data_IF_567239249465
#
_entry.id   IF_567239249465
#
_cell.length_a   1.000
_cell.length_b   1.000
_cell.length_c   1.000
_cell.angle_alpha   90.00
_cell.angle_beta   90.00
_cell.angle_gamma   90.00
#
_symmetry.space_group_name_H-M   'P 1'
#
loop_
_entity.id
_entity.type
_entity.pdbx_description
1 polymer ?
#
# COMPACT_ATOMS: atom_id res chain seq x y z
N UNK A 1 0.70 1.12 3.16
CA UNK A 1 1.39 0.81 2.11
C UNK A 1 2.33 0.19 1.81
N UNK A 2 2.95 -1.24 1.51
CA UNK A 2 4.14 -1.53 1.74
C UNK A 2 5.05 -2.09 0.83
N UNK A 3 6.38 -1.57 0.09
CA UNK A 3 6.96 -1.65 -1.17
C UNK A 3 6.57 -3.33 -1.25
N UNK A 4 6.45 -3.50 -2.75
CA UNK A 4 6.62 -4.68 -3.40
C UNK A 4 7.40 -5.60 -3.15
N UNK A 5 7.96 -7.30 -3.09
CA UNK A 5 8.82 -7.64 -2.63
C UNK A 5 9.90 -7.51 -4.37
N UNK A 6 8.87 -7.65 -5.42
CA UNK A 6 10.13 -7.26 -6.72
C UNK A 6 10.70 -6.13 -6.41
N UNK A 7 9.91 -4.96 -6.19
CA UNK A 7 10.71 -3.74 -5.76
C UNK A 7 11.54 -3.58 -5.11
N UNK A 8 11.61 -4.56 -3.46
CA UNK A 8 12.91 -4.48 -2.61
C UNK A 8 14.04 -5.97 -3.47
N UNK A 9 13.76 -7.13 -4.69
CA UNK A 9 14.47 -7.59 -4.95
C UNK A 9 15.05 -6.62 -6.23
N UNK A 10 15.05 -5.70 -6.64
CA UNK A 10 15.16 -4.55 -7.56
C UNK A 10 16.31 -3.80 -6.83
N UNK A 11 15.82 -3.41 -5.31
CA UNK A 11 16.61 -2.52 -4.69
C UNK A 11 18.03 -3.38 -4.17
N UNK A 12 17.89 -4.21 -3.98
CA UNK A 12 19.43 -5.08 -3.52
C UNK A 12 20.15 -5.13 -4.91
N UNK A 13 19.35 -5.66 -6.20
CA UNK A 13 20.29 -6.08 -7.56
C UNK A 13 20.90 -4.57 -7.86
N UNK A 14 20.59 -3.55 -7.58
CA UNK A 14 20.85 -2.45 -7.97
C UNK A 14 21.50 -1.54 -7.54
N UNK A 15 21.88 -2.15 -6.12
CA UNK A 15 22.93 -1.21 -5.09
C UNK A 15 24.13 -2.53 -4.11
N UNK A 16 23.61 -3.63 -4.35
CA UNK A 16 24.65 -4.57 -4.07
C UNK A 16 25.17 -5.22 -5.42
N UNK A 17 26.51 -5.52 -5.47
CA UNK A 17 27.39 -5.78 -6.58
C UNK A 17 27.38 -7.45 -6.30
N UNK A 18 27.92 -7.75 -5.32
CA UNK A 18 28.22 -9.29 -5.24
C UNK A 18 29.60 -9.74 -5.87
N UNK A 19 30.48 -8.58 -6.04
CA UNK A 19 31.40 -9.17 -6.92
C UNK A 19 32.59 -9.93 -6.13
N UNK A 20 32.65 -9.08 -5.36
CA UNK A 20 33.86 -9.42 -4.04
C UNK A 20 33.79 -9.18 -2.81
N UNK A 21 32.68 -10.68 -2.50
CA UNK A 21 32.25 -10.50 -0.79
C UNK A 21 33.17 -10.26 0.15
N UNK A 22 32.99 -9.88 1.31
CA UNK A 22 33.48 -8.99 2.04
C UNK A 22 33.27 -11.00 3.02
N UNK A 23 35.27 -11.37 3.11
CA UNK A 23 35.47 -12.28 4.60
C UNK A 23 35.84 -11.26 5.49
N UNK A 24 35.04 -11.81 6.58
CA UNK A 24 34.81 -11.01 7.91
C UNK A 24 35.16 -11.64 9.12
N UNK A 25 36.03 -11.86 9.88
CA UNK A 25 35.84 -12.92 11.35
C UNK A 25 34.94 -11.86 12.38
N UNK A 26 34.19 -12.64 13.56
CA UNK A 26 32.67 -12.07 14.11
C UNK A 26 33.36 -10.42 14.70
N UNK A 27 34.40 -10.37 14.90
CA UNK A 27 34.69 -8.87 15.61
C UNK A 27 34.60 -7.72 14.79
N UNK A 28 34.75 -7.95 13.17
CA UNK A 28 34.92 -7.13 12.58
C UNK A 28 33.79 -7.07 11.77
N UNK A 29 32.90 -8.37 11.95
CA UNK A 29 31.19 -8.46 11.36
C UNK A 29 31.04 -7.23 12.64
N UNK A 30 31.24 -7.23 13.73
CA UNK A 30 30.68 -5.88 14.82
C UNK A 30 31.13 -4.96 14.28
N UNK A 31 32.71 -4.87 14.33
CA UNK A 31 32.75 -3.12 14.04
C UNK A 31 32.03 -2.79 13.06
N UNK A 32 31.95 -3.38 11.56
CA UNK A 32 30.97 -2.76 10.52
C UNK A 32 29.81 -2.85 10.55
N UNK A 33 28.82 -4.09 11.76
CA UNK A 33 27.79 -3.71 12.10
C UNK A 33 27.31 -2.04 12.36
N UNK A 34 28.16 -1.85 13.47
CA UNK A 34 28.26 -0.43 14.28
C UNK A 34 28.39 0.81 13.72
N UNK A 35 29.75 0.27 12.54
CA UNK A 35 29.86 1.65 11.46
C UNK A 35 28.19 1.68 10.44
N UNK A 36 27.85 0.74 10.06
CA UNK A 36 26.51 0.62 9.38
C UNK A 36 25.70 1.46 10.52
N UNK A 37 24.91 1.17 11.38
CA UNK A 37 24.70 1.81 12.06
C UNK A 37 24.52 3.33 12.80
N UNK A 38 25.74 3.35 12.42
CA UNK A 38 26.30 4.88 12.87
C UNK A 38 25.73 5.92 11.54
N UNK A 39 26.07 5.06 10.12
CA UNK A 39 25.83 5.53 9.06
C UNK A 39 24.49 6.11 9.08
N UNK A 40 23.73 5.16 9.21
CA UNK A 40 22.25 5.05 9.12
C UNK A 40 21.20 5.29 10.12
N UNK A 41 21.67 5.64 11.46
CA UNK A 41 20.29 5.67 12.58
C UNK A 41 20.08 7.54 11.86
N UNK A 42 21.02 7.90 11.56
CA UNK A 42 20.53 9.81 11.65
C UNK A 42 19.69 9.82 10.63
N UNK A 43 19.79 9.24 9.75
CA UNK A 43 18.75 8.72 8.92
C UNK A 43 17.01 8.42 9.43
N UNK A 44 16.04 10.04 8.83
CA UNK A 44 14.81 9.77 9.32
C UNK A 44 14.36 8.60 8.19
N UNK A 45 12.95 8.13 9.79
CA UNK A 45 13.24 6.54 9.37
C UNK A 45 13.35 4.96 9.31
N UNK A 46 14.51 5.26 9.76
CA UNK A 46 15.27 4.15 10.30
C UNK A 46 15.32 3.82 11.87
N UNK A 47 14.89 2.49 11.91
CA UNK A 47 15.16 2.58 13.37
C UNK A 47 16.01 1.53 13.64
N UNK A 48 16.74 1.12 14.69
CA UNK A 48 17.80 -0.40 14.87
C UNK A 48 17.40 -0.73 15.71
N UNK A 49 16.65 -2.17 15.17
CA UNK A 49 16.06 -3.18 15.86
C UNK A 49 16.40 -4.61 16.27
N UNK A 50 17.21 -4.54 17.70
CA UNK A 50 18.24 -5.59 18.25
C UNK A 50 16.91 -6.87 18.46
N UNK A 51 15.47 -6.36 18.66
CA UNK A 51 14.65 -7.10 19.18
C UNK A 51 14.25 -8.35 17.57
N UNK A 52 15.40 -8.85 17.13
CA UNK A 52 15.10 -10.06 16.31
C UNK A 52 14.51 -11.33 16.85
N UNK A 53 13.27 -11.46 17.18
CA UNK A 53 12.52 -12.50 17.57
C UNK A 53 11.90 -13.30 16.23
N UNK A 54 12.23 -12.69 15.49
CA UNK A 54 11.82 -13.22 14.12
C UNK A 54 12.66 -13.81 13.26
N UNK A 55 14.25 -14.10 13.55
CA UNK A 55 15.02 -14.62 12.95
C UNK A 55 14.76 -16.19 13.26
N UNK A 56 13.58 -16.98 13.75
CA UNK A 56 13.37 -18.43 13.18
C UNK A 56 12.75 -18.72 12.35
N UNK A 57 12.81 -18.20 11.02
CA UNK A 57 12.43 -19.05 9.91
C UNK A 57 14.18 -19.92 9.63
N UNK A 58 15.37 -19.36 10.12
CA UNK A 58 16.41 -19.85 10.07
C UNK A 58 16.13 -21.20 11.06
N UNK A 59 15.47 -21.81 12.10
CA UNK A 59 14.87 -22.48 12.48
C UNK A 59 14.05 -23.88 12.28
N UNK A 60 13.37 -23.44 11.36
CA UNK A 60 12.45 -23.76 10.88
C UNK A 60 12.15 -24.22 9.70
N UNK A 61 12.72 -25.26 8.59
CA UNK A 61 12.86 -26.08 8.06
C UNK A 61 14.17 -25.84 6.60
N UNK A 62 14.85 -27.23 7.26
CA UNK A 62 15.93 -27.85 6.05
C UNK A 62 15.94 -28.66 7.22
N UNK A 63 16.23 -29.84 6.49
CA UNK A 63 16.97 -31.10 7.12
C UNK A 63 17.90 -31.58 7.94
N UNK A 64 17.26 -32.06 9.19
CA UNK A 64 18.96 -32.17 10.68
C UNK A 64 19.84 -32.02 10.46
N UNK A 65 20.41 -32.00 9.35
CA UNK A 65 22.09 -32.08 9.15
C UNK A 65 23.00 -30.97 8.80
N UNK A 66 22.26 -29.83 9.12
CA UNK A 66 22.91 -28.52 8.49
C UNK A 66 22.71 -27.38 10.01
N UNK A 67 23.65 -26.89 10.14
CA UNK A 67 23.68 -25.74 11.29
C UNK A 67 22.90 -24.60 10.60
N UNK A 68 22.03 -23.72 11.55
CA UNK A 68 21.67 -22.37 11.03
C UNK A 68 22.87 -21.55 10.78
N UNK A 69 22.82 -21.31 9.52
CA UNK A 69 24.08 -21.30 8.38
C UNK A 69 25.25 -19.96 8.78
N UNK A 70 23.84 -18.65 8.85
CA UNK A 70 24.22 -17.54 9.16
C UNK A 70 23.94 -16.66 10.66
N UNK A 71 24.78 -16.01 11.29
CA UNK A 71 25.22 -15.22 12.16
C UNK A 71 24.47 -14.13 11.83
N UNK A 72 23.32 -13.54 12.21
CA UNK A 72 23.09 -11.72 12.70
C UNK A 72 23.58 -11.08 13.36
N UNK A 73 24.09 -10.23 12.59
CA UNK A 73 25.59 -9.09 12.92
C UNK A 73 24.63 -7.47 13.41
N UNK A 74 23.12 -7.61 12.81
CA UNK A 74 22.78 -6.44 13.45
C UNK A 74 20.88 -6.41 12.27
N UNK A 75 20.05 -5.48 12.64
CA UNK A 75 19.31 -5.52 12.18
C UNK A 75 18.63 -4.16 12.36
N UNK A 76 18.04 -3.40 11.11
CA UNK A 76 17.29 -1.88 11.04
C UNK A 76 15.96 -2.20 10.51
N UNK A 77 14.98 -1.55 10.98
CA UNK A 77 13.53 -1.43 10.76
C UNK A 77 13.58 0.09 9.70
N UNK A 78 13.10 -0.29 8.73
CA UNK A 78 13.47 0.67 8.13
C UNK A 78 11.93 1.20 7.25
N UNK A 79 11.11 0.71 7.37
CA UNK A 79 9.40 0.66 7.29
C UNK A 79 8.68 0.19 8.40
N UNK A 80 7.64 0.86 9.15
CA UNK A 80 6.54 0.69 10.34
C UNK A 80 5.14 0.22 9.27
N UNK A 81 4.73 -1.04 9.61
CA UNK A 81 3.82 -0.84 9.26
C UNK A 81 2.65 -0.57 9.48
N UNK A 82 1.44 0.09 8.49
CA UNK A 82 0.04 0.80 9.12
C UNK A 82 -0.69 0.01 9.48
N UNK A 83 -0.52 -1.38 9.20
CA UNK A 83 -1.44 -2.61 9.76
C UNK A 83 -1.43 -3.06 10.89
N UNK A 84 -2.30 -3.03 11.76
CA UNK A 84 -2.57 -3.71 13.39
C UNK A 84 -1.55 -5.56 12.96
N UNK A 85 -1.45 -5.58 11.92
CA UNK A 85 -1.07 -6.96 11.87
C UNK A 85 0.92 -6.49 11.70
N UNK A 86 1.62 -7.14 12.81
CA UNK A 86 2.84 -7.18 13.16
C UNK A 86 3.75 -7.83 11.71
N UNK A 87 3.29 -8.34 10.83
CA UNK A 87 3.97 -8.94 9.33
C UNK A 87 4.43 -8.30 8.52
N UNK A 88 4.58 -6.80 8.36
CA UNK A 88 4.84 -6.00 7.20
C UNK A 88 5.39 -5.22 7.68
N UNK A 89 6.80 -5.36 8.51
CA UNK A 89 7.27 -4.83 8.95
C UNK A 89 9.04 -5.18 7.93
N UNK A 90 9.37 -3.40 7.13
CA UNK A 90 10.45 -4.19 6.44
C UNK A 90 12.24 -3.64 7.38
N UNK A 91 12.36 -5.37 7.55
CA UNK A 91 13.44 -4.92 7.43
C UNK A 91 14.51 -4.82 7.17
N UNK A 92 16.25 -4.11 7.59
CA UNK A 92 17.17 -4.80 6.44
C UNK A 92 18.15 -6.08 8.00
N UNK A 93 18.28 -6.75 7.80
CA UNK A 93 19.46 -7.77 8.09
C UNK A 93 20.97 -7.60 7.81
N UNK A 94 21.81 -7.47 8.46
CA UNK A 94 22.91 -7.68 7.95
C UNK A 94 23.45 -9.50 8.45
N UNK A 95 23.75 -10.24 7.73
CA UNK A 95 24.29 -11.24 8.28
C UNK A 95 25.72 -11.47 8.12
N UNK A 96 26.31 -12.43 8.93
CA UNK A 96 27.54 -13.49 8.81
C UNK A 96 27.70 -14.73 8.40
N UNK A 97 27.58 -15.50 6.88
CA UNK A 97 27.53 -16.90 6.19
C UNK A 97 28.92 -17.78 7.21
N UNK A 98 28.40 -18.61 6.91
CA UNK A 98 29.48 -19.90 7.80
C UNK A 98 30.78 -19.50 6.79
N UNK A 99 30.78 -19.32 5.99
CA UNK A 99 31.90 -19.24 5.20
C UNK A 99 32.84 -17.93 5.20
N UNK A 100 32.21 -16.66 6.57
CA UNK A 100 32.85 -15.62 6.81
C UNK A 100 32.57 -14.73 5.91
N UNK A 101 31.18 -14.80 4.98
CA UNK A 101 31.12 -13.85 4.15
C UNK A 101 30.12 -12.75 4.70
N UNK A 102 29.83 -11.87 4.53
CA UNK A 102 28.55 -10.66 4.60
C UNK A 102 27.73 -10.65 3.80
N UNK A 103 26.84 -10.55 4.25
CA UNK A 103 25.22 -10.40 3.12
C UNK A 103 23.90 -9.53 3.98
N UNK A 104 23.65 -8.96 2.94
CA UNK A 104 22.60 -8.34 3.22
C UNK A 104 20.96 -8.83 3.25
N UNK A 105 20.27 -8.63 3.67
CA UNK A 105 18.58 -9.41 3.23
C UNK A 105 17.61 -8.14 3.53
N UNK A 106 16.92 -7.68 2.66
CA UNK A 106 15.91 -6.47 2.92
C UNK A 106 14.80 -7.16 2.87
N UNK A 107 13.60 -7.39 3.81
CA UNK A 107 12.02 -7.58 3.80
C UNK A 107 12.13 -9.16 4.09
N UNK A 108 10.69 -9.62 4.01
CA UNK A 108 10.27 -11.30 3.68
C UNK A 108 10.75 -12.12 2.93
N UNK A 109 10.93 -11.74 1.70
CA UNK A 109 10.70 -12.45 0.48
C UNK A 109 12.14 -12.24 -0.57
N UNK A 110 12.53 -13.22 -0.01
CA UNK A 110 14.12 -13.94 -0.67
C UNK A 110 15.24 -12.92 -1.03
N UNK A 111 16.75 -14.14 -1.12
CA UNK A 111 17.85 -14.01 -1.38
C UNK A 111 18.43 -13.03 -1.34
N UNK A 112 19.37 -12.83 0.31
CA UNK A 112 20.30 -12.62 0.62
C UNK A 112 21.23 -11.77 -0.56
N UNK A 113 21.94 -10.68 -0.65
CA UNK A 113 22.70 -10.61 -1.35
C UNK A 113 23.96 -10.71 -0.55
N UNK A 114 25.27 -11.39 -1.35
CA UNK A 114 26.71 -11.03 -0.58
C UNK A 114 27.07 -9.01 -0.86
N UNK A 115 27.44 -8.96 0.01
CA UNK A 115 28.12 -7.70 0.53
C UNK A 115 29.78 -7.67 -0.15
N UNK A 116 29.91 -6.58 -0.87
CA UNK A 116 31.46 -6.41 -1.10
C UNK A 116 31.84 -4.49 -0.36
N UNK A 117 30.75 -3.98 -0.08
CA UNK A 117 31.51 -3.54 1.10
C UNK A 117 30.16 -2.32 1.96
N UNK A 118 30.60 -2.12 2.60
CA UNK A 118 29.47 -1.52 3.47
C UNK A 118 28.69 0.15 3.30
N UNK A 119 29.39 0.63 2.26
CA UNK A 119 28.70 1.68 1.63
C UNK A 119 28.05 1.46 1.15
N UNK A 120 27.53 -0.13 -0.25
CA UNK A 120 26.51 -0.42 -0.78
C UNK A 120 25.57 -0.42 -0.06
N UNK A 121 25.57 -1.20 1.47
CA UNK A 121 24.76 -1.21 2.61
C UNK A 121 23.82 -0.04 2.77
N UNK A 122 24.48 0.54 2.98
CA UNK A 122 24.24 2.47 3.49
C UNK A 122 23.88 3.10 1.99
N UNK A 123 23.79 2.80 0.66
CA UNK A 123 23.46 3.02 -0.52
C UNK A 123 22.12 2.38 -0.59
N UNK A 124 21.99 1.48 -0.26
CA UNK A 124 21.10 0.47 -0.25
C UNK A 124 19.62 1.03 0.78
N UNK A 125 20.04 1.54 1.57
CA UNK A 125 19.27 2.54 2.69
C UNK A 125 18.81 3.56 2.07
N UNK A 126 19.80 4.14 1.85
CA UNK A 126 18.91 5.73 1.21
C UNK A 126 18.40 5.38 -0.62
N UNK A 127 18.50 4.44 -0.85
CA UNK A 127 17.95 4.34 -2.12
C UNK A 127 16.19 3.61 -1.45
N UNK A 128 16.48 2.98 -0.77
CA UNK A 128 14.90 1.89 -0.25
C UNK A 128 14.22 3.72 0.45
N UNK A 129 14.58 4.30 1.06
CA UNK A 129 13.51 5.56 1.76
C UNK A 129 13.45 6.73 0.53
N UNK A 130 14.51 6.76 -0.16
CA UNK A 130 14.12 7.60 -1.51
C UNK A 130 12.68 7.27 -2.30
N UNK A 131 12.86 5.88 -2.27
CA UNK A 131 11.69 5.14 -3.01
C UNK A 131 10.49 5.18 -1.73
N UNK A 132 10.34 4.99 -0.79
CA UNK A 132 9.42 5.17 -0.28
C UNK A 132 8.72 6.75 0.10
N UNK A 133 9.53 7.57 -0.11
CA UNK A 133 9.14 9.26 0.07
C UNK A 133 8.25 9.22 -1.23
N UNK A 134 8.90 8.78 -2.54
CA UNK A 134 8.67 8.45 -3.66
C UNK A 134 6.75 8.35 -3.80
N UNK A 135 7.04 7.05 -3.16
CA UNK A 135 5.63 6.86 -2.99
C UNK A 135 4.53 7.49 -2.21
N UNK A 136 4.90 7.64 -1.42
CA UNK A 136 4.01 8.95 -0.19
C UNK A 136 3.43 9.93 -1.02
N UNK A 137 4.96 10.72 -1.75
CA UNK A 137 4.68 11.64 -2.72
C UNK A 137 3.26 11.37 -3.75
N UNK A 138 3.43 10.23 -4.51
CA UNK A 138 2.56 9.89 -5.62
C UNK A 138 0.97 9.74 -4.68
N UNK A 139 1.20 8.98 -3.64
CA UNK A 139 -0.01 8.41 -2.95
C UNK A 139 -0.70 9.77 -2.97
N UNK A 140 0.04 10.73 -2.39
CA UNK A 140 -1.00 12.06 -2.06
C UNK A 140 -1.18 12.58 -3.06
N UNK A 141 -0.35 13.00 -3.96
CA UNK A 141 -1.27 12.91 -5.57
C UNK A 141 -2.09 12.57 -6.16
N UNK A 142 -2.03 11.56 -5.88
CA UNK A 142 -3.10 10.52 -6.76
C UNK A 142 -4.45 10.72 -5.75
N UNK A 143 -4.61 11.09 -4.14
CA UNK A 143 -5.29 11.48 -3.34
C UNK A 143 -6.36 12.32 -3.85
N UNK A 144 -5.14 13.63 -3.76
CA UNK A 144 -5.80 15.20 -4.55
C UNK A 144 -6.30 15.10 -5.83
N UNK A 145 -6.03 13.94 -6.51
CA UNK A 145 -6.64 14.08 -7.86
C UNK A 145 -7.87 12.90 -8.02
N UNK A 146 -7.83 12.03 -6.95
CA UNK A 146 -9.60 11.72 -6.44
C UNK A 146 -10.16 12.20 -5.58
N UNK A 147 -9.98 13.63 -5.19
CA UNK A 147 -10.62 14.08 -4.02
C UNK A 147 -11.35 15.35 -5.03
N UNK A 148 -10.04 15.95 -6.32
CA UNK A 148 -11.25 17.24 -7.42
C UNK A 148 -11.90 15.92 -8.11
N UNK A 149 -11.73 14.89 -8.31
CA UNK A 149 -13.01 14.36 -9.40
C UNK A 149 -14.12 14.25 -8.42
N UNK A 150 -13.76 13.29 -7.20
CA UNK A 150 -15.02 12.94 -6.82
C UNK A 150 -15.85 14.13 -6.27
N UNK A 151 -15.37 15.59 -5.91
CA UNK A 151 -16.34 16.86 -5.87
C UNK A 151 -17.03 17.15 -7.16
N UNK A 152 -16.16 16.75 -8.36
CA UNK A 152 -16.76 17.50 -9.56
C UNK A 152 -17.81 16.20 -10.27
N UNK A 153 -17.89 15.32 -9.66
CA UNK A 153 -18.93 14.07 -9.68
C UNK A 153 -20.23 14.73 -8.89
N UNK A 154 -19.73 14.99 -7.18
CA UNK A 154 -20.86 15.56 -6.53
C UNK A 154 -21.19 16.44 -6.76
N UNK A 155 -20.67 17.56 -7.16
CA UNK A 155 -21.37 18.98 -8.03
C UNK A 155 -22.46 18.80 -8.92
N UNK A 156 -22.01 17.89 -10.21
CA UNK A 156 -22.99 17.45 -11.02
C UNK A 156 -24.66 16.49 -10.66
N UNK A 157 -23.65 15.78 -9.96
CA UNK A 157 -25.02 14.93 -9.15
C UNK A 157 -26.16 15.60 -7.93
N UNK A 158 -25.76 16.70 -7.44
CA UNK A 158 -25.83 18.01 -7.03
C UNK A 158 -27.34 18.43 -7.77
N UNK A 159 -26.41 18.92 -8.65
CA UNK A 159 -27.37 19.74 -9.70
C UNK A 159 -28.62 19.07 -10.34
N UNK A 160 -28.46 18.10 -10.81
CA UNK A 160 -29.00 17.15 -11.54
C UNK A 160 -30.07 16.80 -10.58
N UNK A 161 -29.71 16.74 -9.00
CA UNK A 161 -30.81 15.97 -7.92
C UNK A 161 -31.90 17.27 -7.54
N UNK A 162 -31.36 18.08 -7.72
CA UNK A 162 -31.86 19.61 -7.28
C UNK A 162 -33.22 19.89 -8.63
N UNK A 163 -32.96 19.80 -9.76
CA UNK A 163 -33.17 19.93 -11.16
C UNK A 163 -34.38 18.78 -10.99
N UNK A 164 -34.10 17.66 -10.77
CA UNK A 164 -34.89 16.80 -11.18
C UNK A 164 -36.09 16.20 -10.29
N UNK A 165 -35.43 16.83 -8.78
CA UNK A 165 -36.25 16.84 -7.47
C UNK A 165 -36.08 15.14 -6.95
N UNK A 166 -34.76 14.78 -6.85
CA UNK A 166 -33.86 13.23 -6.33
C UNK A 166 -33.20 12.95 -5.58
N UNK A 167 -33.55 12.48 -4.20
CA UNK A 167 -32.61 12.17 -3.20
C UNK A 167 -31.53 10.97 -3.90
N UNK A 168 -30.25 11.11 -3.12
CA UNK A 168 -28.71 10.41 -2.96
C UNK A 168 -28.56 10.17 -2.27
N UNK A 169 -27.67 8.94 -2.06
CA UNK A 169 -26.05 9.03 -0.95
C UNK A 169 -24.94 8.51 -2.34
N UNK A 170 -23.82 8.95 -1.77
CA UNK A 170 -22.50 8.11 -2.57
C UNK A 170 -21.78 7.39 -1.55
N UNK A 171 -21.14 6.37 -1.80
CA UNK A 171 -20.28 5.40 -1.19
C UNK A 171 -18.88 5.45 -2.20
N UNK A 172 -17.50 5.69 -1.79
CA UNK A 172 -16.28 5.79 -2.28
C UNK A 172 -15.47 4.75 -2.06
N UNK A 173 -14.87 3.96 -2.96
CA UNK A 173 -13.90 3.26 -2.84
C UNK A 173 -12.61 3.87 -3.80
N UNK A 174 -11.82 3.16 -3.94
CA UNK A 174 -9.91 2.93 -4.55
C UNK A 174 -10.29 2.95 -5.99
N UNK A 175 -11.55 2.67 -6.58
CA UNK A 175 -11.44 2.76 -8.06
C UNK A 175 -12.74 3.22 -8.43
N UNK A 176 -13.58 3.31 -7.58
CA UNK A 176 -15.08 3.93 -8.06
C UNK A 176 -15.85 4.54 -6.88
N UNK A 177 -16.68 5.49 -7.90
CA UNK A 177 -17.35 6.03 -7.12
C UNK A 177 -19.22 5.20 -7.12
N UNK A 178 -19.70 5.15 -6.35
CA UNK A 178 -21.09 4.37 -6.04
C UNK A 178 -21.83 5.54 -6.11
N UNK A 179 -22.85 5.65 -6.67
CA UNK A 179 -24.01 6.58 -6.67
C UNK A 179 -25.47 5.92 -6.46
N UNK A 180 -25.62 6.33 -5.10
CA UNK A 180 -27.35 5.08 -4.80
C UNK A 180 -28.03 6.74 -4.95
N UNK A 181 -29.29 6.35 -6.22
CA UNK A 181 -30.44 7.03 -5.82
C UNK A 181 -31.61 6.14 -5.29
N UNK A 182 -32.68 7.24 -4.55
CA UNK A 182 -33.82 6.80 -4.36
C UNK A 182 -34.58 6.97 -4.94
N UNK A 183 -35.75 5.38 -4.71
CA UNK A 183 -36.56 5.90 -5.65
C UNK A 183 -37.95 5.94 -4.59
N UNK A 184 -38.17 4.93 -3.48
CA UNK A 184 -38.84 5.22 -2.59
C UNK A 184 -38.53 4.76 -1.12
N UNK A 185 -39.10 4.95 -0.11
CA UNK A 185 -38.81 4.63 1.16
C UNK A 185 -37.63 3.47 1.22
N UNK A 186 -38.17 2.18 0.44
CA UNK A 186 -37.66 1.19 0.49
C UNK A 186 -36.99 0.57 -0.74
N UNK A 187 -37.14 1.70 -2.00
CA UNK A 187 -36.47 1.22 -3.23
C UNK A 187 -35.53 2.11 -3.52
N UNK A 188 -34.07 1.77 -3.98
CA UNK A 188 -33.04 2.48 -4.67
C UNK A 188 -32.59 2.08 -5.18
N UNK A 189 -31.78 2.42 -6.34
CA UNK A 189 -30.50 1.47 -7.43
C UNK A 189 -29.59 2.33 -7.56
N UNK A 190 -28.14 1.57 -7.42
CA UNK A 190 -26.26 1.99 -7.13
C UNK A 190 -26.21 1.91 -8.43
N UNK A 191 -25.44 3.21 -9.03
CA UNK A 191 -24.77 3.18 -10.21
C UNK A 191 -23.25 3.19 -9.84
N UNK A 192 -22.44 2.25 -10.58
CA UNK A 192 -20.96 2.20 -9.96
C UNK A 192 -20.34 2.89 -11.29
N UNK A 193 -19.86 4.09 -10.86
CA UNK A 193 -18.74 5.02 -11.61
C UNK A 193 -17.33 4.74 -11.60
N UNK A 194 -16.79 4.45 -12.08
CA UNK A 194 -15.24 3.76 -12.30
C UNK A 194 -14.15 5.57 -12.33
N UNK A 195 -13.71 6.14 -11.83
CA UNK A 195 -13.29 7.40 -11.61
C UNK A 195 -12.55 7.73 -12.90
N UNK A 196 -12.03 6.21 -13.53
CA UNK A 196 -11.33 6.57 -15.34
C UNK A 196 -11.97 7.05 -16.34
N UNK A 197 -12.89 6.45 -16.48
CA UNK A 197 -14.70 6.86 -17.11
C UNK A 197 -15.53 8.12 -17.20
N UNK A 198 -15.00 8.76 -15.73
CA UNK A 198 -15.80 9.68 -15.19
C UNK A 198 -16.34 10.97 -16.26
N UNK A 199 -14.93 10.82 -17.34
CA UNK A 199 -15.89 12.37 -18.11
C UNK A 199 -16.71 12.03 -19.11
N UNK A 200 -16.39 10.28 -19.42
CA UNK A 200 -17.20 9.94 -20.64
C UNK A 200 -19.35 9.97 -20.12
N UNK A 201 -18.55 9.45 -18.92
CA UNK A 201 -20.29 8.61 -17.92
C UNK A 201 -20.97 10.48 -17.88
N UNK A 202 -20.99 11.18 -17.16
CA UNK A 202 -20.88 12.47 -16.77
C UNK A 202 -21.95 13.04 -17.82
N UNK A 203 -22.29 12.97 -18.99
CA UNK A 203 -23.15 13.95 -19.59
C UNK A 203 -24.20 12.73 -20.02
N UNK A 204 -24.03 11.43 -19.94
CA UNK A 204 -24.81 10.09 -20.08
C UNK A 204 -26.12 10.20 -18.81
N UNK A 205 -25.08 10.47 -17.72
CA UNK A 205 -25.75 10.34 -15.94
C UNK A 205 -27.35 11.11 -15.72
N UNK A 206 -27.43 11.78 -16.54
CA UNK A 206 -28.50 12.72 -16.07
C UNK A 206 -29.74 11.75 -16.77
N UNK A 207 -29.64 11.47 -18.59
CA UNK A 207 -30.39 10.60 -19.49
C UNK A 207 -31.17 9.06 -18.43
N UNK A 208 -29.87 8.10 -17.78
CA UNK A 208 -29.30 7.55 -17.51
C UNK A 208 -29.84 7.46 -16.19
N UNK A 209 -30.27 8.47 -15.23
CA UNK A 209 -31.51 8.39 -13.93
C UNK A 209 -32.86 8.49 -14.46
N UNK A 210 -33.02 9.79 -15.48
CA UNK A 210 -34.52 10.01 -15.61
C UNK A 210 -34.98 8.49 -15.97
N UNK A 211 -34.28 8.06 -17.29
CA UNK A 211 -34.84 6.61 -17.87
C UNK A 211 -34.60 5.49 -16.71
N UNK A 212 -34.08 5.74 -16.04
CA UNK A 212 -34.78 4.48 -14.77
C UNK A 212 -35.69 4.80 -13.45
N UNK A 213 -35.89 6.38 -13.46
CA UNK A 213 -37.03 6.65 -13.09
C UNK A 213 -38.30 6.75 -13.45
N UNK A 214 -38.54 6.96 -14.39
CA UNK A 214 -39.50 6.84 -15.31
C UNK A 214 -40.01 5.30 -15.90
N UNK A 215 -38.75 4.58 -15.63
CA UNK A 215 -39.31 3.22 -15.89
C UNK A 215 -39.54 2.15 -14.30
N UNK A 216 -39.48 3.03 -13.63
CA UNK A 216 -40.01 2.84 -12.19
C UNK A 216 -41.36 3.41 -11.79
N UNK A 217 -41.54 4.34 -12.50
CA UNK A 217 -42.63 4.69 -12.28
C UNK A 217 -44.22 4.08 -13.38
N UNK A 218 -43.47 3.57 -14.51
CA UNK A 218 -44.21 2.64 -15.25
C UNK A 218 -44.77 1.37 -14.44
N UNK A 219 -44.79 0.93 -13.13
CA UNK A 219 -44.85 0.03 -12.32
C UNK A 219 -43.62 -1.40 -12.26
N UNK A 220 -42.35 -0.81 -13.05
CA UNK A 220 -41.31 -1.84 -12.91
C UNK A 220 -40.92 -1.68 -11.79
N UNK A 221 -40.19 -2.93 -11.39
CA UNK A 221 -39.62 -2.92 -10.04
C UNK A 221 -38.02 -3.66 -10.56
N UNK A 222 -36.82 -2.79 -9.96
CA UNK A 222 -35.86 -3.54 -10.00
C UNK A 222 -35.39 -4.31 -8.57
N UNK A 223 -35.02 -5.58 -8.68
CA UNK A 223 -34.38 -6.24 -7.81
C UNK A 223 -32.89 -5.96 -7.54
N UNK A 224 -32.81 -5.09 -6.57
CA UNK A 224 -31.30 -5.09 -5.95
C UNK A 224 -31.01 -5.52 -5.14
N UNK A 225 -29.94 -6.48 -5.46
CA UNK A 225 -29.30 -7.28 -4.63
C UNK A 225 -28.02 -6.40 -3.31
N UNK A 226 -29.06 -5.32 -3.30
CA UNK A 226 -28.11 -4.41 -2.14
C UNK A 226 -28.57 -4.53 -0.49
N UNK A 227 -27.83 -4.71 -0.08
CA UNK A 227 -27.61 -5.43 1.15
C UNK A 227 -28.44 -4.14 2.44
N UNK A 228 -28.84 -5.07 2.94
CA UNK A 228 -30.28 -4.01 3.88
C UNK A 228 -28.99 -3.28 4.68
N UNK A 229 -27.55 -2.58 4.79
CA UNK A 229 -26.64 -1.88 5.51
C UNK A 229 -27.11 -0.17 5.13
N UNK A 230 -27.73 0.13 3.74
CA UNK A 230 -27.68 1.54 2.87
C UNK A 230 -28.68 2.23 3.74
N UNK A 231 -29.60 1.70 5.11
CA UNK A 231 -30.17 2.79 5.89
C UNK A 231 -29.20 3.64 6.75
N UNK A 232 -27.86 3.43 6.66
CA UNK A 232 -27.06 4.27 7.66
C UNK A 232 -26.09 5.22 6.30
N UNK A 233 -26.38 5.13 4.70
CA UNK A 233 -25.60 5.82 3.84
C UNK A 233 -26.31 7.80 4.61
N UNK A 234 -25.35 8.68 4.53
CA UNK A 234 -25.63 9.62 4.84
C UNK A 234 -26.21 10.36 3.38
N UNK A 235 -27.99 10.37 3.12
CA UNK A 235 -28.48 10.74 1.92
C UNK A 235 -28.48 11.94 2.05
N UNK A 236 -28.44 12.78 1.08
CA UNK A 236 -28.49 14.19 0.57
C UNK A 236 -29.72 14.39 -0.01
N UNK A 237 -30.38 14.86 0.80
CA UNK A 237 -32.10 15.25 -0.33
C UNK A 237 -31.96 16.53 -0.95
N UNK A 238 -32.51 16.52 -1.71
CA UNK A 238 -32.29 17.28 -3.10
C UNK A 238 -32.95 18.97 -2.44
N UNK A 239 -33.71 18.58 -1.54
CA UNK A 239 -34.79 19.90 -0.48
C UNK A 239 -33.32 20.50 0.15
N UNK A 240 -32.56 20.24 0.55
CA UNK A 240 -30.97 20.63 1.08
C UNK A 240 -30.16 21.21 0.08
N UNK A 241 -30.43 21.29 -1.39
CA UNK A 241 -29.35 21.76 -2.32
C UNK A 241 -29.52 22.88 -2.88
#
# INVERSE_FOLDING_TARGET
>A
MSITSRSLQKLLRDNISGEKPLNVDPEQARELAEELLARVEPLAGVKRNDNCHHYSRFQGGANGDKPPSNTLCCSILLEESSDRWYRDHTHLHLLRSPEEQLWVELGRERSPAPVSDIGEVVALVKAFLKRVDQQKAQAVKRQKQKDLKMQAILAQVRKIAKEDGFDFATEVDTIKLKLIIRLSDNDYFAILIPFNQFKEVLPKLRTAIQALRETYNSGVRFKTHLKRGYRRSEWIRHQDL
#
